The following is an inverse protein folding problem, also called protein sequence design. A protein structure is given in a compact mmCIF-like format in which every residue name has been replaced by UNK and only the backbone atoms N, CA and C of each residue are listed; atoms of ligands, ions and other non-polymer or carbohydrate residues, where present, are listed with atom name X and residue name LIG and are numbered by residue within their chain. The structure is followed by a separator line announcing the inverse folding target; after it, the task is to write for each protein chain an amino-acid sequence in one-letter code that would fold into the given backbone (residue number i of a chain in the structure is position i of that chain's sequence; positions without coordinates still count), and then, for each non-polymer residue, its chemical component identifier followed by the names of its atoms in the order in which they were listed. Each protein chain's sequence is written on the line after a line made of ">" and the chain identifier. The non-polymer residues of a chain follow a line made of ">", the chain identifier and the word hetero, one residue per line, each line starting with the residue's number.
data_IF_853836210394
#
_entry.id   IF_853836210394
#
_cell.length_a   1.000
_cell.length_b   1.000
_cell.length_c   1.000
_cell.angle_alpha   90.00
_cell.angle_beta   90.00
_cell.angle_gamma   90.00
#
_symmetry.space_group_name_H-M   'P 1'
#
loop_
_entity.id
_entity.type
_entity.pdbx_description
1 polymer ?
#
# COMPACT_ATOMS: atom_id res chain seq x y z
N UNK A 1 -3.39 11.09 14.31
CA UNK A 1 -3.19 10.76 12.69
C UNK A 1 -2.24 9.87 13.03
N UNK A 2 -2.51 8.31 12.26
CA UNK A 2 -1.95 7.01 12.38
C UNK A 2 -0.59 6.64 11.64
N UNK A 3 0.46 6.05 11.75
CA UNK A 3 1.08 5.59 10.85
C UNK A 3 1.14 4.07 10.71
N UNK A 4 1.30 3.25 9.96
CA UNK A 4 1.69 1.61 9.74
C UNK A 4 2.49 1.31 9.05
N UNK A 5 2.81 0.22 9.39
CA UNK A 5 4.00 -0.71 8.85
C UNK A 5 3.52 -2.11 8.82
N UNK A 6 3.59 -2.48 7.23
CA UNK A 6 2.69 -3.55 6.74
C UNK A 6 4.15 -5.00 6.27
N UNK A 7 3.89 -5.71 6.92
CA UNK A 7 5.18 -6.81 6.80
C UNK A 7 4.65 -7.66 5.57
N UNK A 8 5.31 -7.88 4.69
CA UNK A 8 4.49 -9.31 3.20
C UNK A 8 4.24 -7.97 2.25
N UNK A 9 3.89 -8.24 1.02
CA UNK A 9 3.04 -6.60 0.19
C UNK A 9 2.87 -7.58 -0.82
N UNK A 10 2.66 -8.65 -0.56
CA UNK A 10 2.28 -9.52 -1.60
C UNK A 10 0.54 -9.39 -1.74
N UNK A 11 -0.50 -10.23 -2.04
CA UNK A 11 -1.96 -9.52 -2.67
C UNK A 11 -2.98 -9.20 -1.61
N UNK A 12 -1.87 -9.82 0.00
CA UNK A 12 -3.48 -9.18 1.36
C UNK A 12 -2.30 -8.12 1.75
N UNK A 13 -1.20 -7.69 1.51
CA UNK A 13 -0.35 -6.84 2.15
C UNK A 13 -0.55 -5.35 1.39
N UNK A 14 -0.96 -5.66 -0.06
CA UNK A 14 -1.37 -4.75 -1.17
C UNK A 14 -2.88 -4.42 -0.88
N UNK A 15 -3.90 -5.56 -0.15
CA UNK A 15 -5.37 -4.80 -0.51
C UNK A 15 -5.68 -4.10 1.24
N UNK A 16 -4.51 -4.76 2.06
CA UNK A 16 -4.86 -3.77 3.32
C UNK A 16 -4.32 -2.73 2.97
N UNK A 17 -3.17 -2.36 2.24
CA UNK A 17 -2.27 -1.17 2.29
C UNK A 17 -3.51 -0.18 1.89
N UNK A 18 -4.41 -0.55 0.21
CA UNK A 18 -5.37 0.23 -0.20
C UNK A 18 -6.36 0.75 0.26
N UNK A 19 -6.72 0.14 1.43
CA UNK A 19 -7.90 0.62 2.26
C UNK A 19 -7.49 1.27 3.17
N UNK A 20 -6.22 1.13 3.88
CA UNK A 20 -6.03 1.76 5.06
C UNK A 20 -5.39 3.12 4.48
N UNK A 21 -4.97 3.18 3.55
CA UNK A 21 -4.37 4.61 2.51
C UNK A 21 -5.75 5.39 2.23
N UNK A 22 -7.04 4.95 2.38
CA UNK A 22 -8.20 5.57 2.31
C UNK A 22 -9.12 5.89 3.66
N UNK A 23 -8.57 5.13 4.60
CA UNK A 23 -9.05 5.24 5.51
C UNK A 23 -9.13 6.64 6.38
N UNK A 24 -10.60 7.45 7.32
CA UNK A 24 -9.15 8.55 7.91
C UNK A 24 -8.88 8.39 9.00
N UNK A 25 -8.02 9.37 9.06
CA UNK A 25 -7.34 9.26 10.19
C UNK A 25 -6.02 8.28 9.97
N UNK A 26 -5.74 7.45 9.17
CA UNK A 26 -4.57 6.70 8.88
C UNK A 26 -3.89 8.34 7.92
N UNK A 27 -2.39 8.00 8.16
CA UNK A 27 -1.56 9.54 7.99
C UNK A 27 -0.96 8.49 6.51
N UNK A 28 -0.14 7.43 7.06
CA UNK A 28 1.27 6.80 6.42
C UNK A 28 0.82 5.28 6.39
N UNK A 29 1.26 4.70 5.28
CA UNK A 29 1.09 3.53 5.75
C UNK A 29 2.87 2.59 4.91
N UNK A 30 3.86 2.37 5.25
CA UNK A 30 5.10 1.98 4.69
C UNK A 30 4.46 0.33 4.87
N UNK A 31 5.70 -0.32 3.84
CA UNK A 31 5.64 -1.58 2.99
C UNK A 31 7.05 -2.11 3.46
N UNK A 32 6.92 -3.22 3.97
CA UNK A 32 8.52 -3.90 3.99
C UNK A 32 8.22 -5.60 3.37
N UNK A 33 9.11 -5.94 2.47
CA UNK A 33 8.85 -7.28 2.02
C UNK A 33 10.51 -7.71 1.52
N UNK A 34 10.74 -8.62 1.98
CA UNK A 34 11.43 -9.65 1.59
C UNK A 34 12.19 -9.82 0.14
N UNK A 35 11.49 -9.40 -0.51
CA UNK A 35 11.60 -9.21 -2.19
C UNK A 35 11.52 -7.55 -2.62
N UNK A 36 12.97 -7.48 -2.92
CA UNK A 36 13.18 -5.64 -3.32
C UNK A 36 12.06 -5.78 -4.81
N UNK A 37 12.51 -7.05 -5.76
CA UNK A 37 11.48 -6.83 -6.61
C UNK A 37 9.97 -7.11 -6.28
N UNK A 38 9.20 -7.68 -5.49
CA UNK A 38 8.15 -7.36 -4.89
C UNK A 38 7.81 -6.19 -4.21
N UNK A 39 8.43 -5.59 -3.90
CA UNK A 39 7.75 -4.06 -2.89
C UNK A 39 8.19 -3.35 -3.68
N UNK A 40 8.82 -3.24 -5.00
CA UNK A 40 8.83 -2.11 -5.84
C UNK A 40 7.35 -2.70 -7.04
N UNK A 41 7.04 -3.92 -7.09
CA UNK A 41 6.02 -3.73 -7.97
C UNK A 41 4.20 -2.93 -6.85
N UNK A 42 4.74 -3.80 -5.39
CA UNK A 42 3.55 -3.43 -4.65
C UNK A 42 3.46 -1.90 -4.88
N UNK A 43 3.99 -1.30 -4.36
CA UNK A 43 4.67 0.17 -4.77
C UNK A 43 4.14 1.03 -6.09
N UNK A 44 4.05 0.71 -6.91
CA UNK A 44 3.43 0.24 -8.47
C UNK A 44 1.98 0.85 -8.36
N UNK A 45 1.88 -0.50 -8.16
CA UNK A 45 0.71 -0.95 -8.08
C UNK A 45 -0.42 0.36 -7.00
N UNK A 46 0.20 0.21 -5.77
CA UNK A 46 -0.38 1.13 -5.33
C UNK A 46 -0.89 2.36 -5.18
N UNK A 47 0.68 2.87 -6.38
CA UNK A 47 0.23 5.01 -6.93
C UNK A 47 -0.22 4.85 -8.00
N UNK A 48 -0.85 3.62 -8.60
CA UNK A 48 -1.67 3.66 -9.64
C UNK A 48 -3.08 3.43 -9.38
N UNK A 49 -3.46 2.40 -8.13
CA UNK A 49 -4.90 2.44 -8.04
C UNK A 49 -4.93 3.55 -6.72
N UNK A 50 -4.19 4.39 -6.22
CA UNK A 50 -4.45 6.38 -5.87
C UNK A 50 -5.04 6.97 -6.77
N UNK A 51 -4.80 6.77 -8.01
CA UNK A 51 -5.13 7.67 -8.96
C UNK A 51 -6.31 7.75 -9.41
N UNK A 52 -6.97 6.46 -8.69
CA UNK A 52 -8.63 6.03 -9.75
C UNK A 52 -8.60 5.70 -10.35
N UNK A 53 -9.86 5.40 -10.85
CA UNK A 53 -10.27 4.73 -12.32
C UNK A 53 -10.36 6.41 -12.97
N UNK A 54 -9.80 6.58 -14.17
CA UNK A 54 -9.87 7.43 -15.01
C UNK A 54 -11.67 7.80 -14.88
N UNK A 55 -12.24 9.16 -14.48
CA UNK A 55 -13.73 8.94 -14.97
C UNK A 55 -13.40 10.05 -16.40
#
# INVERSE_FOLDING_TARGET
>A
MSRFLILGAGFQGRACAFDMLRSPGVEEVALCDASASGLASAKAFLAKAAKGPAR
#
